data_IF_286430178092
#
_entry.id   IF_286430178092
#
_cell.length_a   1.000
_cell.length_b   1.000
_cell.length_c   1.000
_cell.angle_alpha   90.00
_cell.angle_beta   90.00
_cell.angle_gamma   90.00
#
_symmetry.space_group_name_H-M   'P 1'
#
loop_
_entity.id
_entity.type
_entity.pdbx_description
1 polymer ?
#
# COMPACT_ATOMS: atom_id res chain seq x y z
N UNK A 1 -26.64 -14.54 -74.83
CA UNK A 1 -25.34 -14.81 -74.74
C UNK A 1 -24.70 -14.84 -73.53
N UNK A 2 -24.16 -16.47 -72.94
CA UNK A 2 -23.77 -18.17 -73.37
C UNK A 2 -24.27 -18.78 -71.73
N UNK A 3 -24.78 -19.61 -72.13
CA UNK A 3 -24.85 -21.21 -72.44
C UNK A 3 -23.14 -21.66 -71.71
N UNK A 4 -23.42 -22.52 -71.27
CA UNK A 4 -22.30 -23.67 -70.79
C UNK A 4 -21.00 -23.71 -70.08
N UNK A 5 -20.06 -24.25 -69.75
CA UNK A 5 -20.39 -25.70 -69.48
C UNK A 5 -19.50 -26.14 -68.55
N UNK A 6 -19.98 -27.60 -68.12
CA UNK A 6 -18.47 -28.38 -67.28
C UNK A 6 -17.35 -28.30 -66.66
N UNK A 7 -17.03 -29.58 -66.11
CA UNK A 7 -17.10 -30.65 -65.50
C UNK A 7 -15.69 -31.13 -65.00
N UNK A 8 -15.63 -31.87 -63.66
CA UNK A 8 -14.52 -32.69 -63.05
C UNK A 8 -14.61 -32.32 -61.74
N UNK A 9 -15.05 -33.44 -60.44
CA UNK A 9 -14.52 -34.63 -61.15
C UNK A 9 -14.61 -35.75 -59.97
N UNK A 10 -14.75 -36.94 -59.25
CA UNK A 10 -14.49 -37.92 -58.51
C UNK A 10 -15.73 -38.21 -57.47
N UNK A 11 -16.45 -39.05 -57.94
CA UNK A 11 -17.08 -39.83 -56.90
C UNK A 11 -16.45 -41.00 -55.95
N UNK A 12 -17.08 -41.17 -54.40
CA UNK A 12 -16.80 -41.84 -53.35
C UNK A 12 -15.72 -41.63 -52.33
N UNK A 13 -16.49 -41.29 -51.34
CA UNK A 13 -16.07 -42.16 -49.91
C UNK A 13 -17.29 -42.06 -48.97
N UNK A 14 -18.11 -42.60 -48.58
CA UNK A 14 -18.70 -42.94 -47.77
C UNK A 14 -18.36 -43.09 -46.52
N UNK A 15 -18.80 -42.09 -45.31
CA UNK A 15 -17.81 -41.92 -43.83
C UNK A 15 -18.82 -41.34 -42.72
N UNK A 16 -19.93 -41.86 -42.67
CA UNK A 16 -20.84 -41.67 -41.51
C UNK A 16 -20.29 -40.36 -40.39
N UNK A 17 -21.63 -40.09 -40.16
CA UNK A 17 -22.74 -39.46 -39.01
C UNK A 17 -21.80 -39.45 -38.14
N UNK A 18 -21.80 -38.02 -37.58
CA UNK A 18 -21.59 -37.68 -36.15
C UNK A 18 -22.45 -36.21 -36.03
N UNK A 19 -23.87 -36.43 -35.93
CA UNK A 19 -24.93 -35.91 -34.96
C UNK A 19 -23.90 -34.83 -33.87
N UNK A 20 -24.48 -33.66 -34.13
CA UNK A 20 -24.89 -32.71 -33.42
C UNK A 20 -24.74 -32.96 -31.73
N UNK A 21 -24.23 -32.04 -31.53
CA UNK A 21 -23.58 -31.19 -30.17
C UNK A 21 -23.10 -29.98 -29.81
N UNK A 22 -24.08 -29.18 -30.31
CA UNK A 22 -23.93 -27.81 -30.16
C UNK A 22 -24.69 -27.72 -28.62
N UNK A 23 -23.66 -27.66 -27.44
CA UNK A 23 -23.97 -27.68 -26.23
C UNK A 23 -23.08 -25.95 -26.11
N UNK A 24 -23.96 -24.98 -26.27
CA UNK A 24 -23.87 -23.52 -25.38
C UNK A 24 -24.51 -23.82 -24.06
N UNK A 25 -23.34 -24.80 -23.45
CA UNK A 25 -23.51 -24.22 -21.56
C UNK A 25 -23.20 -23.21 -21.63
N UNK A 26 -23.39 -21.92 -21.91
CA UNK A 26 -23.36 -20.85 -20.98
C UNK A 26 -23.06 -20.78 -19.39
N UNK A 27 -21.74 -20.85 -19.50
CA UNK A 27 -21.44 -20.30 -18.31
C UNK A 27 -21.04 -19.14 -18.43
N UNK A 28 -22.04 -18.72 -17.50
CA UNK A 28 -22.28 -17.52 -16.68
C UNK A 28 -21.09 -17.86 -15.54
N UNK A 29 -19.74 -18.06 -15.73
CA UNK A 29 -18.87 -17.82 -14.80
C UNK A 29 -19.06 -16.84 -13.79
N UNK A 30 -19.83 -16.59 -12.96
CA UNK A 30 -19.96 -15.11 -12.03
C UNK A 30 -18.79 -14.40 -11.99
N UNK A 31 -18.80 -13.42 -12.40
CA UNK A 31 -17.97 -12.17 -12.46
C UNK A 31 -17.78 -11.62 -10.85
N UNK A 32 -16.95 -12.70 -10.27
CA UNK A 32 -16.87 -12.62 -8.83
C UNK A 32 -15.87 -11.14 -8.86
N UNK A 33 -16.52 -10.01 -8.98
CA UNK A 33 -15.83 -8.57 -8.91
C UNK A 33 -15.22 -8.73 -7.65
N UNK A 34 -14.19 -9.16 -7.24
CA UNK A 34 -13.05 -8.89 -6.58
C UNK A 34 -12.09 -7.94 -7.21
N UNK A 35 -11.81 -6.80 -6.61
CA UNK A 35 -10.54 -6.13 -7.08
C UNK A 35 -9.57 -7.00 -6.75
N UNK A 36 -8.66 -7.64 -8.27
CA UNK A 36 -7.76 -7.68 -8.41
C UNK A 36 -6.77 -8.00 -6.48
N UNK A 37 -6.08 -9.15 -6.20
CA UNK A 37 -6.15 -8.74 -5.00
C UNK A 37 -4.68 -8.09 -4.16
N UNK A 38 -4.27 -8.25 -5.46
CA UNK A 38 -2.51 -7.71 -6.01
C UNK A 38 -2.96 -5.83 -6.16
N UNK A 39 -3.90 -5.77 -6.99
CA UNK A 39 -4.63 -4.25 -6.85
C UNK A 39 -4.34 -4.08 -5.56
N UNK A 40 -5.33 -4.42 -4.96
CA UNK A 40 -5.96 -3.69 -3.14
C UNK A 40 -4.25 -3.66 -2.65
N UNK A 41 -3.36 -4.53 -2.64
CA UNK A 41 -2.43 -4.48 -1.73
C UNK A 41 -1.55 -3.42 -1.90
N UNK A 42 -1.33 -3.52 -3.34
CA UNK A 42 -0.63 -2.28 -3.64
C UNK A 42 -0.90 -0.84 -3.50
N UNK A 43 -2.60 -0.64 -3.34
CA UNK A 43 -3.06 0.62 -2.70
C UNK A 43 -2.57 0.86 -1.34
N UNK A 44 -2.92 -0.45 -0.94
CA UNK A 44 -2.83 -0.05 0.99
C UNK A 44 -1.57 -0.07 0.70
N UNK A 45 -0.10 -0.17 0.19
CA UNK A 45 1.20 0.00 0.29
C UNK A 45 1.75 1.72 0.15
N UNK A 46 0.97 1.89 -1.38
CA UNK A 46 1.29 3.18 -1.22
C UNK A 46 0.21 4.33 -0.20
N UNK A 47 -0.41 3.61 0.51
CA UNK A 47 -1.35 4.79 1.41
C UNK A 47 -0.13 4.63 2.34
N UNK A 48 0.36 3.37 2.58
CA UNK A 48 1.39 2.99 4.14
C UNK A 48 2.57 4.11 3.79
N UNK A 49 2.91 4.21 2.57
CA UNK A 49 4.28 5.18 2.13
C UNK A 49 3.74 6.82 2.15
N UNK A 50 2.65 7.10 1.98
CA UNK A 50 2.11 8.55 2.44
C UNK A 50 1.88 8.40 3.76
N UNK A 51 1.80 7.60 4.61
CA UNK A 51 1.77 7.86 5.92
C UNK A 51 2.95 7.71 6.32
N UNK A 52 3.96 7.22 6.02
CA UNK A 52 5.29 7.42 6.17
C UNK A 52 6.01 8.73 6.27
N UNK A 53 6.18 9.14 5.23
CA UNK A 53 6.55 10.62 4.64
C UNK A 53 5.94 11.68 5.24
N UNK A 54 4.52 11.71 5.75
CA UNK A 54 3.66 12.75 6.86
C UNK A 54 4.23 12.51 8.10
N UNK A 55 4.78 10.86 8.47
CA UNK A 55 5.32 10.91 9.67
C UNK A 55 6.92 11.12 9.70
N UNK A 56 7.40 11.34 9.01
CA UNK A 56 8.98 11.85 8.70
C UNK A 56 8.86 13.30 8.65
N UNK A 57 7.82 13.73 7.86
CA UNK A 57 7.63 15.49 7.75
C UNK A 57 8.08 15.70 9.56
N UNK A 58 6.51 15.15 10.35
CA UNK A 58 5.97 15.98 11.52
C UNK A 58 7.41 15.35 12.34
N UNK A 59 8.48 14.82 12.16
CA UNK A 59 9.48 14.56 13.03
C UNK A 59 10.32 15.32 12.79
N UNK A 60 10.66 16.05 11.27
CA UNK A 60 11.45 16.56 11.14
C UNK A 60 11.41 18.14 11.73
N UNK A 61 9.89 18.77 11.66
CA UNK A 61 8.82 20.07 12.24
C UNK A 61 9.27 20.04 13.96
N UNK A 62 9.23 18.51 14.65
CA UNK A 62 9.11 18.26 16.05
C UNK A 62 10.84 18.69 16.43
N UNK A 63 11.91 17.93 15.51
CA UNK A 63 13.60 18.49 16.15
C UNK A 63 13.98 19.60 15.75
N UNK A 64 12.87 20.44 14.87
CA UNK A 64 13.47 22.09 14.84
C UNK A 64 12.59 22.86 16.56
N UNK A 65 12.15 22.36 16.14
CA UNK A 65 11.27 22.98 17.84
C UNK A 65 11.56 22.35 19.09
N UNK A 66 12.85 21.24 19.01
CA UNK A 66 13.38 20.67 19.85
C UNK A 66 14.24 21.74 20.31
N UNK A 67 15.26 22.17 18.81
CA UNK A 67 16.23 22.86 19.09
C UNK A 67 16.02 24.25 19.13
N UNK A 68 14.93 25.00 18.85
CA UNK A 68 14.64 25.64 19.75
C UNK A 68 14.62 26.16 20.75
N UNK A 69 13.51 24.65 21.01
CA UNK A 69 13.39 24.90 22.80
C UNK A 69 15.01 24.68 23.80
N UNK A 70 15.78 23.88 23.14
CA UNK A 70 17.18 23.54 23.65
C UNK A 70 17.93 24.91 23.78
N UNK A 71 17.72 25.70 22.89
CA UNK A 71 18.70 26.86 22.60
C UNK A 71 18.25 28.03 23.37
N UNK A 72 16.50 28.07 23.43
CA UNK A 72 16.10 29.18 24.31
C UNK A 72 17.08 28.83 25.88
N UNK A 73 16.65 27.53 26.24
CA UNK A 73 17.51 26.83 27.79
C UNK A 73 18.67 27.73 27.87
N UNK A 74 19.26 27.01 26.88
CA UNK A 74 20.63 27.81 26.94
C UNK A 74 20.76 28.87 27.35
N UNK A 75 20.35 30.24 26.05
CA UNK A 75 20.31 31.32 26.42
C UNK A 75 19.84 32.05 27.95
N UNK A 76 19.12 30.72 28.75
CA UNK A 76 18.81 31.51 29.81
C UNK A 76 19.06 30.94 31.48
N UNK A 77 20.05 30.21 31.23
CA UNK A 77 21.12 29.47 31.79
C UNK A 77 21.06 27.97 32.47
N UNK A 78 19.87 27.68 31.46
CA UNK A 78 19.11 26.64 31.69
C UNK A 78 19.92 25.14 31.33
N UNK A 79 19.63 23.88 31.69
CA UNK A 79 20.35 22.65 30.86
C UNK A 79 19.58 22.42 29.38
N UNK A 80 20.14 22.06 28.86
CA UNK A 80 19.76 21.18 27.54
C UNK A 80 18.48 20.53 27.97
N UNK A 81 18.66 19.81 28.89
CA UNK A 81 17.86 18.87 29.43
C UNK A 81 17.20 18.42 30.41
N UNK A 82 15.75 18.06 30.39
CA UNK A 82 14.94 18.43 31.71
C UNK A 82 14.27 17.21 31.61
N UNK A 83 14.60 16.06 32.75
CA UNK A 83 14.27 14.94 32.89
C UNK A 83 12.34 14.89 32.99
N UNK A 84 11.95 15.89 33.48
CA UNK A 84 10.42 16.29 33.39
C UNK A 84 9.79 16.46 32.31
N UNK A 85 10.23 16.58 31.38
CA UNK A 85 10.09 16.97 30.19
C UNK A 85 10.39 15.82 29.05
N UNK A 86 11.22 14.70 29.45
CA UNK A 86 11.11 13.81 29.06
C UNK A 86 10.86 12.58 29.47
N UNK A 87 10.28 12.67 30.50
CA UNK A 87 9.08 11.52 31.09
C UNK A 87 7.80 12.09 30.65
N UNK A 88 7.29 13.29 30.17
CA UNK A 88 6.37 13.64 29.97
C UNK A 88 6.19 13.16 28.47
N UNK A 89 7.16 13.28 27.54
CA UNK A 89 7.20 12.53 26.42
C UNK A 89 6.65 11.03 26.29
N UNK A 90 7.90 10.06 27.19
CA UNK A 90 7.62 8.57 27.48
C UNK A 90 6.06 8.89 27.74
N UNK A 91 5.06 9.32 28.57
CA UNK A 91 3.64 9.15 29.13
C UNK A 91 2.99 9.34 28.08
N UNK A 92 3.27 10.56 27.50
CA UNK A 92 2.40 10.89 26.08
C UNK A 92 2.43 9.64 24.87
N UNK A 93 3.11 9.30 24.74
CA UNK A 93 3.30 7.61 23.80
C UNK A 93 3.01 6.64 24.33
N UNK A 94 3.02 6.53 26.03
CA UNK A 94 2.79 5.62 26.19
C UNK A 94 0.91 4.96 26.54
N UNK A 95 0.39 6.38 26.68
CA UNK A 95 -0.82 6.37 26.78
C UNK A 95 -1.42 6.34 25.73
N UNK A 96 -1.31 6.74 24.25
CA UNK A 96 -1.21 6.81 23.32
C UNK A 96 -1.10 5.04 22.85
N UNK A 97 0.01 4.63 22.80
CA UNK A 97 0.61 3.56 22.22
C UNK A 97 1.07 2.05 23.13
N UNK A 98 0.81 2.43 24.60
CA UNK A 98 1.13 1.40 25.40
C UNK A 98 2.52 1.00 25.36
N UNK A 99 2.64 0.06 25.75
CA UNK A 99 4.40 -0.21 26.33
C UNK A 99 4.96 -0.10 24.84
N UNK A 100 4.85 -0.45 23.42
CA UNK A 100 5.51 0.20 22.48
C UNK A 100 5.81 1.15 22.33
N UNK A 101 4.61 2.77 22.82
CA UNK A 101 4.53 3.64 22.90
C UNK A 101 5.71 4.24 23.60
N UNK A 102 6.16 3.84 24.87
CA UNK A 102 7.21 3.90 25.82
C UNK A 102 8.77 4.21 24.91
N UNK A 103 8.73 2.65 24.12
CA UNK A 103 9.85 2.08 23.06
C UNK A 103 10.19 3.63 22.51
N UNK A 104 9.11 3.55 21.53
CA UNK A 104 8.60 4.61 20.52
C UNK A 104 9.79 6.40 20.83
N UNK A 105 8.84 6.39 22.15
CA UNK A 105 9.29 8.01 22.88
C UNK A 105 11.21 8.02 22.57
N UNK A 106 11.26 7.04 23.20
CA UNK A 106 12.82 6.96 22.98
C UNK A 106 13.76 7.17 21.63
N UNK A 107 12.97 6.85 20.46
CA UNK A 107 13.68 6.69 19.12
C UNK A 107 13.64 7.88 18.64
N UNK A 108 12.39 8.78 19.23
CA UNK A 108 11.81 9.94 18.40
C UNK A 108 12.71 11.23 19.30
N UNK A 109 13.06 10.78 20.74
CA UNK A 109 13.81 11.87 21.54
C UNK A 109 15.45 11.69 21.08
N UNK A 110 15.84 10.37 20.49
CA UNK A 110 16.68 10.66 19.97
C UNK A 110 17.32 11.51 18.68
N UNK A 111 16.01 10.79 17.61
CA UNK A 111 16.00 11.32 16.72
C UNK A 111 16.09 13.13 16.21
N UNK A 112 15.17 13.02 17.05
CA UNK A 112 15.19 15.09 17.80
C UNK A 112 16.19 15.37 18.01
N UNK A 113 17.78 14.87 18.46
CA UNK A 113 18.59 15.45 19.25
C UNK A 113 19.96 15.19 18.54
N UNK A 114 19.82 14.24 17.68
CA UNK A 114 21.41 14.20 17.21
C UNK A 114 21.12 14.89 15.89
N UNK A 115 22.37 15.35 15.26
CA UNK A 115 22.38 16.31 14.46
C UNK A 115 22.73 16.14 12.93
#
# INVERSE_FOLDING_TARGET
MRRAAKLRAGLRRIGKQAIVGRRHHSAMETTTNKPDEDTYIVELWDHIQEIDERIIQLLRERAELSNLVESARLKCGGTRTELAAENAVFRHYADGLGSRGSRLAGNVLQVCRQP
#
